data_IF_423028698166
#
_entry.id   IF_423028698166
#
_cell.length_a   1.000
_cell.length_b   1.000
_cell.length_c   1.000
_cell.angle_alpha   90.00
_cell.angle_beta   90.00
_cell.angle_gamma   90.00
#
_symmetry.space_group_name_H-M   'P 1'
#
loop_
_entity.id
_entity.type
_entity.pdbx_description
1 polymer ?
#
# COMPACT_ATOMS: atom_id res chain seq x y z
N UNK A 1 23.46 71.94 -45.69
CA UNK A 1 22.19 72.67 -45.37
C UNK A 1 21.18 72.11 -45.12
N UNK A 2 21.39 70.98 -43.66
CA UNK A 2 20.55 71.06 -42.42
C UNK A 2 19.18 70.65 -42.18
N UNK A 3 18.97 69.87 -41.85
CA UNK A 3 18.01 69.35 -40.63
C UNK A 3 18.06 67.95 -40.67
N UNK A 4 18.22 67.36 -39.59
CA UNK A 4 18.57 66.19 -38.61
C UNK A 4 16.60 65.66 -38.55
N UNK A 5 16.53 64.28 -37.97
CA UNK A 5 15.13 64.31 -37.54
C UNK A 5 15.40 63.88 -36.47
N UNK A 6 14.29 64.11 -35.52
CA UNK A 6 14.83 64.06 -34.16
C UNK A 6 14.08 62.53 -33.61
N UNK A 7 14.91 62.32 -32.89
CA UNK A 7 14.59 60.63 -31.87
C UNK A 7 13.89 60.70 -30.69
N UNK A 8 12.86 59.24 -31.43
CA UNK A 8 11.95 59.12 -30.09
C UNK A 8 12.00 57.84 -29.76
N UNK A 9 12.69 57.44 -28.78
CA UNK A 9 12.67 56.15 -27.80
C UNK A 9 11.31 56.47 -27.13
N UNK A 10 10.99 55.02 -27.29
CA UNK A 10 9.81 54.24 -26.91
C UNK A 10 10.14 53.18 -25.84
N UNK A 11 9.57 53.73 -24.54
CA UNK A 11 10.13 52.74 -23.26
C UNK A 11 9.26 51.72 -23.49
N UNK A 12 9.87 50.44 -23.37
CA UNK A 12 8.81 49.03 -23.27
C UNK A 12 8.18 48.72 -21.79
N UNK A 13 7.28 48.46 -21.54
CA UNK A 13 6.82 48.77 -20.32
C UNK A 13 7.17 47.01 -19.75
N UNK A 14 7.43 47.65 -18.12
CA UNK A 14 8.02 46.54 -17.61
C UNK A 14 6.91 45.32 -17.77
N UNK A 15 6.46 44.00 -17.90
CA UNK A 15 5.86 42.83 -17.58
C UNK A 15 6.31 42.85 -16.16
N UNK A 16 5.34 42.50 -15.45
CA UNK A 16 5.94 42.40 -14.19
C UNK A 16 5.66 40.35 -13.97
N UNK A 17 6.76 39.97 -13.69
CA UNK A 17 6.99 38.81 -13.41
C UNK A 17 5.96 38.11 -12.72
N UNK A 18 5.65 37.02 -12.75
CA UNK A 18 4.13 36.10 -12.40
C UNK A 18 5.42 35.16 -11.37
N UNK A 19 5.60 35.83 -10.26
CA UNK A 19 5.43 34.96 -9.26
C UNK A 19 5.07 33.76 -9.01
N UNK A 20 5.10 32.39 -9.86
CA UNK A 20 4.62 31.01 -9.53
C UNK A 20 4.72 31.24 -7.99
N UNK A 21 4.23 31.03 -7.13
CA UNK A 21 3.84 30.35 -5.68
C UNK A 21 3.57 28.66 -6.14
N UNK A 22 4.96 27.97 -6.38
CA UNK A 22 4.71 26.83 -5.74
C UNK A 22 4.07 26.87 -4.83
N UNK A 23 2.63 26.20 -4.75
CA UNK A 23 2.05 25.73 -3.01
C UNK A 23 3.28 24.28 -3.16
N UNK A 24 3.86 23.93 -2.04
CA UNK A 24 4.02 22.72 -1.74
C UNK A 24 3.13 22.12 -1.26
N UNK A 25 2.88 20.52 -2.04
CA UNK A 25 2.05 19.56 -1.63
C UNK A 25 2.44 18.82 -0.27
N UNK A 26 1.35 18.90 0.54
CA UNK A 26 1.51 18.39 1.51
C UNK A 26 1.07 17.04 2.07
N UNK A 27 1.25 15.96 2.98
CA UNK A 27 0.26 14.62 2.90
C UNK A 27 1.04 14.60 4.96
N UNK A 28 0.15 13.51 5.29
CA UNK A 28 0.11 12.77 6.83
C UNK A 28 1.52 12.33 7.05
N UNK A 29 1.86 12.10 7.74
CA UNK A 29 2.33 11.51 8.88
C UNK A 29 2.46 11.14 9.90
N UNK A 30 1.70 10.27 10.15
CA UNK A 30 0.66 10.14 11.45
C UNK A 30 0.38 11.19 11.46
N UNK A 31 0.21 11.94 12.60
CA UNK A 31 -0.53 12.98 12.86
C UNK A 31 0.21 14.08 12.56
N UNK A 32 0.95 14.11 12.07
CA UNK A 32 1.89 15.25 11.74
C UNK A 32 1.67 15.31 10.05
N UNK A 33 1.53 17.43 9.90
CA UNK A 33 1.53 17.54 7.94
C UNK A 33 3.22 17.40 8.08
N UNK A 34 3.15 17.08 7.05
CA UNK A 34 4.69 17.16 6.17
C UNK A 34 4.49 17.68 4.56
N UNK A 35 6.05 17.87 4.11
CA UNK A 35 6.32 17.94 2.23
C UNK A 35 5.63 16.76 2.18
N UNK A 36 5.21 16.92 0.82
CA UNK A 36 5.31 15.40 -0.21
C UNK A 36 6.42 14.17 0.00
N UNK A 37 7.83 15.33 -0.37
CA UNK A 37 8.23 14.85 -0.74
C UNK A 37 9.58 14.25 0.45
N UNK A 38 9.19 14.91 1.51
CA UNK A 38 9.46 13.97 3.19
C UNK A 38 8.84 12.60 3.55
N UNK A 39 7.97 12.38 2.75
CA UNK A 39 7.38 10.87 3.57
C UNK A 39 7.57 9.71 3.16
N UNK A 40 8.05 9.70 1.90
CA UNK A 40 8.95 8.69 1.58
C UNK A 40 10.18 8.09 2.41
N UNK A 41 11.33 8.90 2.60
CA UNK A 41 12.10 8.74 3.69
C UNK A 41 11.81 8.81 4.74
N UNK A 42 10.64 9.08 5.68
CA UNK A 42 10.41 9.07 6.64
C UNK A 42 9.73 7.99 6.95
N UNK A 43 8.76 7.12 6.07
CA UNK A 43 8.79 5.67 6.12
C UNK A 43 9.50 5.24 6.33
N UNK A 44 10.51 5.02 5.01
CA UNK A 44 11.77 4.14 5.27
C UNK A 44 12.87 4.41 6.55
N UNK A 45 12.82 5.34 7.18
CA UNK A 45 13.20 5.11 8.56
C UNK A 45 12.48 4.73 9.61
N UNK A 46 11.27 4.69 9.60
CA UNK A 46 10.46 3.91 10.13
C UNK A 46 10.70 2.49 9.93
N UNK A 47 10.46 1.96 8.89
CA UNK A 47 10.74 0.24 8.24
C UNK A 47 12.32 -0.04 8.54
N UNK A 48 13.09 0.70 8.34
CA UNK A 48 14.75 0.34 8.32
C UNK A 48 15.23 0.41 10.48
N UNK A 49 14.52 0.90 11.15
CA UNK A 49 14.73 0.71 12.65
C UNK A 49 13.45 -0.54 12.81
N UNK A 50 12.48 -0.84 12.10
CA UNK A 50 12.14 -2.08 12.67
C UNK A 50 12.00 -3.35 11.87
N UNK A 51 12.70 -3.14 10.86
CA UNK A 51 12.93 -4.41 10.08
C UNK A 51 12.87 -5.64 10.79
N UNK A 52 13.85 -5.44 11.65
CA UNK A 52 14.87 -6.89 12.40
C UNK A 52 13.25 -7.18 13.30
N UNK A 53 12.30 -6.42 13.80
CA UNK A 53 11.29 -6.71 14.22
C UNK A 53 9.98 -6.23 13.55
N UNK A 54 9.82 -6.79 12.84
CA UNK A 54 8.68 -5.85 11.94
C UNK A 54 8.08 -6.90 12.15
N UNK A 55 7.90 -8.49 12.27
CA UNK A 55 6.86 -9.22 12.87
C UNK A 55 6.30 -9.53 14.40
N UNK A 56 7.13 -8.62 14.68
CA UNK A 56 6.93 -8.83 16.23
C UNK A 56 5.84 -7.14 16.27
N UNK A 57 6.34 -5.92 15.45
CA UNK A 57 5.47 -5.05 15.33
C UNK A 57 3.90 -5.52 14.90
N UNK A 58 3.88 -6.43 14.20
CA UNK A 58 2.64 -6.81 13.78
C UNK A 58 1.88 -7.80 14.52
N UNK A 59 2.81 -8.68 15.43
CA UNK A 59 2.48 -9.50 16.42
C UNK A 59 1.89 -8.11 17.72
N UNK A 60 2.38 -7.52 17.62
CA UNK A 60 2.03 -6.58 19.12
C UNK A 60 1.07 -5.95 19.37
N UNK A 61 0.74 -5.49 17.57
CA UNK A 61 -0.66 -4.34 17.53
C UNK A 61 -1.62 -5.22 17.00
N UNK A 62 -1.50 -6.77 16.39
CA UNK A 62 -2.69 -7.28 16.48
C UNK A 62 -2.87 -9.30 17.28
N UNK A 63 -1.80 -9.03 18.08
CA UNK A 63 -1.72 -9.93 18.91
C UNK A 63 -1.79 -11.66 18.04
N UNK A 64 -0.97 -11.25 17.35
CA UNK A 64 -1.14 -12.03 16.19
C UNK A 64 -1.47 -12.81 14.87
N UNK A 65 -3.03 -12.04 15.61
CA UNK A 65 -4.34 -12.56 14.62
C UNK A 65 -4.10 -11.71 13.11
N UNK A 66 -3.32 -11.07 12.89
CA UNK A 66 -3.04 -10.47 11.31
C UNK A 66 -2.46 -12.04 10.52
N UNK A 67 -2.11 -13.02 11.17
CA UNK A 67 -1.79 -13.98 10.64
C UNK A 67 -3.00 -14.75 10.00
N UNK A 68 -4.06 -14.70 10.59
CA UNK A 68 -5.58 -15.00 10.26
C UNK A 68 -6.05 -14.16 9.02
N UNK A 69 -5.76 -12.95 9.49
CA UNK A 69 -6.45 -12.21 8.50
C UNK A 69 -5.54 -12.48 6.93
N UNK A 70 -4.70 -12.64 6.62
CA UNK A 70 -3.53 -12.66 5.99
C UNK A 70 -3.88 -14.23 4.83
N UNK A 71 -4.27 -15.21 5.74
CA UNK A 71 -4.59 -16.74 5.25
C UNK A 71 -6.13 -16.68 4.68
N UNK A 72 -6.97 -15.59 5.37
CA UNK A 72 -8.59 -15.74 5.05
C UNK A 72 -8.41 -14.36 4.29
N UNK A 73 -7.76 -13.11 4.19
CA UNK A 73 -7.78 -12.73 2.62
C UNK A 73 -7.01 -13.55 1.64
N UNK A 74 -6.26 -14.23 1.44
CA UNK A 74 -5.40 -15.12 0.30
C UNK A 74 -6.56 -16.23 -0.18
N UNK A 75 -7.32 -16.85 0.75
CA UNK A 75 -8.37 -17.84 0.66
C UNK A 75 -9.32 -17.20 0.10
N UNK A 76 -9.61 -15.92 0.60
CA UNK A 76 -10.84 -15.62 -0.09
C UNK A 76 -10.66 -14.85 -2.41
N UNK A 77 -9.74 -15.07 -1.99
CA UNK A 77 -9.17 -14.55 -3.61
C UNK A 77 -9.43 -15.88 -4.44
N UNK A 78 -8.99 -17.10 -3.54
CA UNK A 78 -9.35 -18.06 -4.33
C UNK A 78 -8.15 -18.42 -5.62
N UNK A 79 -7.17 -17.94 -5.59
CA UNK A 79 -5.72 -18.32 -6.45
C UNK A 79 -5.78 -19.90 -6.97
N UNK A 80 -5.08 -19.68 -8.24
CA UNK A 80 -5.24 -21.23 -9.06
C UNK A 80 -7.01 -21.66 -9.13
N UNK A 81 -7.93 -21.29 -8.58
CA UNK A 81 -9.55 -22.25 -8.43
C UNK A 81 -9.42 -22.11 -10.58
N UNK A 82 -9.40 -20.84 -11.54
CA UNK A 82 -9.77 -21.14 -12.54
C UNK A 82 -8.67 -21.27 -13.33
N UNK A 83 -7.36 -21.74 -12.89
CA UNK A 83 -6.15 -21.80 -13.38
C UNK A 83 -5.02 -20.93 -13.13
N UNK A 84 -4.03 -21.00 -13.93
CA UNK A 84 -2.68 -20.47 -13.56
C UNK A 84 -3.12 -18.34 -13.33
N UNK A 85 -2.30 -17.97 -12.13
CA UNK A 85 -2.61 -16.27 -12.60
C UNK A 85 -1.34 -15.88 -12.55
N UNK A 86 -1.10 -14.59 -13.14
CA UNK A 86 0.16 -13.87 -13.24
C UNK A 86 -0.23 -12.51 -11.77
N UNK A 87 0.33 -12.65 -10.25
CA UNK A 87 -0.25 -12.10 -9.70
C UNK A 87 1.28 -10.55 -9.09
N UNK A 88 0.59 -9.83 -8.13
CA UNK A 88 1.80 -8.99 -8.26
C UNK A 88 1.16 -8.74 -6.67
N UNK A 89 2.30 -8.91 -5.97
CA UNK A 89 1.96 -8.05 -4.43
C UNK A 89 2.85 -7.01 -4.33
N UNK A 90 1.97 -6.23 -4.08
CA UNK A 90 2.68 -4.65 -3.51
C UNK A 90 2.88 -4.00 -2.22
N UNK A 91 3.85 -3.22 -2.15
CA UNK A 91 4.53 -3.09 -1.03
C UNK A 91 4.26 -4.76 0.32
N UNK A 92 5.44 -5.60 -0.39
CA UNK A 92 4.82 -7.03 -0.27
C UNK A 92 6.13 -7.73 0.03
N UNK A 93 7.41 -6.67 0.62
CA UNK A 93 8.64 -6.79 0.60
C UNK A 93 9.01 -8.27 1.21
N UNK A 94 8.67 -8.81 2.32
CA UNK A 94 8.92 -9.78 3.37
C UNK A 94 8.46 -11.07 2.74
N UNK A 95 7.76 -11.15 1.19
CA UNK A 95 6.94 -12.15 0.55
C UNK A 95 6.00 -12.83 1.37
N UNK A 96 5.10 -12.70 2.47
CA UNK A 96 4.25 -13.22 3.35
C UNK A 96 2.83 -13.47 2.56
N UNK A 97 1.98 -12.45 1.92
CA UNK A 97 1.28 -12.38 1.04
C UNK A 97 1.75 -13.49 -0.37
N UNK A 98 2.68 -13.09 -0.87
CA UNK A 98 3.14 -13.89 -2.04
C UNK A 98 3.11 -15.42 -1.92
N UNK A 99 4.23 -15.48 -0.58
CA UNK A 99 4.14 -16.92 -0.27
C UNK A 99 2.55 -18.32 -0.19
N UNK A 100 1.80 -16.89 0.64
CA UNK A 100 0.35 -17.87 0.93
C UNK A 100 -0.28 -18.00 -0.42
N UNK A 101 -0.20 -16.75 -1.65
CA UNK A 101 -0.41 -16.96 -2.90
C UNK A 101 -0.67 -18.37 -3.79
N UNK A 102 1.05 -18.80 -3.41
CA UNK A 102 1.66 -19.88 -4.10
C UNK A 102 1.54 -21.29 -3.20
N UNK A 103 0.89 -21.23 -2.29
CA UNK A 103 1.30 -22.35 -0.93
C UNK A 103 -0.45 -22.43 -1.52
N UNK A 104 -1.25 -21.53 -1.29
CA UNK A 104 -2.69 -21.78 -1.30
C UNK A 104 -3.48 -22.29 -3.04
N UNK A 105 -2.32 -21.80 -3.95
CA UNK A 105 -2.69 -22.06 -5.13
C UNK A 105 -2.25 -23.43 -5.68
N UNK A 106 -1.27 -24.00 -5.18
CA UNK A 106 -0.88 -25.86 -5.15
C UNK A 106 -1.16 -26.15 -4.15
N UNK A 107 -1.90 -25.98 -2.89
CA UNK A 107 -2.54 -27.00 -2.04
C UNK A 107 -4.12 -27.08 -2.20
N UNK A 108 -4.64 -26.40 -2.67
CA UNK A 108 -5.84 -26.07 -2.67
C UNK A 108 -6.59 -26.52 -4.44
N UNK A 109 -5.66 -26.39 -4.88
CA UNK A 109 -6.04 -26.77 -6.62
C UNK A 109 -4.87 -27.11 -7.77
N UNK A 110 -4.06 -27.64 -6.71
CA UNK A 110 -2.95 -28.42 -7.52
C UNK A 110 -2.13 -27.52 -8.69
N UNK A 111 -2.12 -26.20 -8.82
CA UNK A 111 -1.80 -25.12 -9.52
C UNK A 111 -0.31 -24.61 -9.26
N UNK A 112 0.41 -25.26 -10.22
CA UNK A 112 1.92 -25.04 -10.23
C UNK A 112 3.05 -24.15 -10.81
N UNK A 113 1.81 -23.61 -11.83
CA UNK A 113 2.12 -22.15 -12.60
C UNK A 113 2.31 -20.60 -12.23
N UNK A 114 0.82 -20.50 -11.59
CA UNK A 114 1.26 -19.72 -10.62
C UNK A 114 1.97 -18.58 -10.07
N UNK A 115 2.35 -17.62 -10.87
CA UNK A 115 3.49 -16.72 -10.56
C UNK A 115 3.29 -15.50 -9.57
N UNK A 116 4.41 -14.79 -8.64
CA UNK A 116 3.61 -13.78 -8.37
C UNK A 116 4.91 -12.73 -8.24
N UNK A 117 4.90 -11.23 -8.75
CA UNK A 117 6.10 -10.70 -8.89
C UNK A 117 6.04 -9.88 -7.29
N UNK A 118 6.26 -9.94 -6.61
CA UNK A 118 7.44 -9.17 -5.55
C UNK A 118 7.25 -7.48 -5.47
N UNK A 119 6.69 -6.77 -5.21
CA UNK A 119 7.19 -5.02 -5.08
C UNK A 119 7.34 -4.54 -4.07
N UNK A 120 8.09 -4.01 -3.86
CA UNK A 120 8.50 -3.28 -2.63
C UNK A 120 9.72 -2.06 -2.84
N UNK A 121 9.44 -0.93 -1.75
CA UNK A 121 10.38 0.38 -2.19
C UNK A 121 11.23 0.03 -1.24
N UNK A 122 11.47 -0.48 -0.22
CA UNK A 122 12.80 -0.77 0.68
C UNK A 122 13.14 -2.23 0.05
N UNK A 123 14.67 -2.03 -0.03
CA UNK A 123 15.97 -3.07 -0.61
C UNK A 123 15.67 -3.68 0.67
N UNK A 124 15.98 -3.57 1.40
CA UNK A 124 15.88 -4.42 3.36
C UNK A 124 14.73 -5.64 3.25
N UNK A 125 13.57 -4.50 3.15
CA UNK A 125 12.29 -5.87 3.07
C UNK A 125 12.45 -6.54 2.03
N UNK A 126 12.95 -6.23 0.63
CA UNK A 126 12.82 -7.70 -0.31
C UNK A 126 14.15 -8.26 -0.14
N UNK A 127 15.41 -8.06 0.92
CA UNK A 127 16.23 -9.05 1.05
C UNK A 127 15.53 -9.78 2.26
N UNK A 128 15.12 -9.95 3.14
CA UNK A 128 14.36 -10.40 3.86
C UNK A 128 13.09 -11.29 3.23
N UNK A 129 12.43 -10.93 2.40
CA UNK A 129 11.84 -12.01 1.74
C UNK A 129 12.28 -12.70 0.80
N UNK A 130 13.58 -12.20 -0.07
CA UNK A 130 14.46 -13.23 -0.96
C UNK A 130 14.96 -14.30 0.30
N UNK A 131 15.52 -13.65 1.20
CA UNK A 131 15.78 -15.28 2.60
C UNK A 131 15.18 -15.90 3.01
N UNK A 132 13.80 -15.54 2.97
CA UNK A 132 12.52 -16.44 3.56
C UNK A 132 12.36 -17.38 2.79
N UNK A 133 12.01 -17.00 1.13
CA UNK A 133 11.75 -17.51 0.07
C UNK A 133 13.10 -18.83 -0.31
N UNK A 134 14.24 -18.61 -0.22
CA UNK A 134 15.45 -19.38 0.45
C UNK A 134 15.18 -20.52 0.85
N UNK A 135 14.29 -20.60 2.46
CA UNK A 135 13.95 -22.02 2.73
C UNK A 135 12.94 -22.25 2.35
N UNK A 136 12.39 -21.88 0.79
CA UNK A 136 10.91 -22.68 0.38
C UNK A 136 11.24 -23.58 -0.58
N UNK A 137 10.28 -24.43 -1.47
CA UNK A 137 10.72 -24.76 -2.38
C UNK A 137 10.45 -23.81 -3.28
N UNK A 138 9.71 -22.69 -3.24
CA UNK A 138 9.62 -21.55 -4.80
C UNK A 138 11.32 -21.16 -4.74
N UNK A 139 12.22 -21.41 -4.42
CA UNK A 139 13.38 -20.92 -4.57
C UNK A 139 13.73 -21.26 -5.81
N UNK A 140 14.49 -20.31 -6.53
CA UNK A 140 15.19 -20.68 -7.73
C UNK A 140 14.00 -20.87 -8.82
N UNK A 141 13.09 -21.25 -8.81
CA UNK A 141 11.70 -21.45 -9.79
C UNK A 141 11.27 -20.05 -10.14
N UNK A 142 10.43 -20.16 -11.79
CA UNK A 142 10.11 -18.84 -12.12
C UNK A 142 8.70 -18.25 -11.52
N UNK A 143 7.96 -19.41 -10.30
CA UNK A 143 6.62 -18.74 -9.98
C UNK A 143 7.08 -17.38 -8.81
N UNK A 144 8.44 -16.49 -8.55
CA UNK A 144 8.51 -15.74 -7.90
C UNK A 144 9.29 -15.00 -8.53
N UNK A 145 9.53 -13.06 -8.55
CA UNK A 145 10.33 -12.77 -8.61
C UNK A 145 10.26 -11.50 -7.33
N UNK A 146 11.50 -10.46 -7.78
CA UNK A 146 11.33 -9.84 -6.62
C UNK A 146 11.50 -8.22 -7.34
N UNK A 147 11.03 -6.85 -7.27
CA UNK A 147 11.56 -5.87 -7.72
C UNK A 147 11.36 -4.96 -6.65
N UNK A 148 12.49 -4.11 -6.38
CA UNK A 148 12.69 -2.64 -6.32
C UNK A 148 11.96 -1.53 -6.36
N UNK A 149 10.56 -0.86 -6.52
CA UNK A 149 10.00 0.31 -7.14
C UNK A 149 8.90 1.15 -6.56
N UNK A 150 8.85 1.43 -7.13
CA UNK A 150 7.39 2.61 -6.37
C UNK A 150 5.97 2.25 -6.59
N UNK A 151 5.39 1.82 -5.28
CA UNK A 151 4.05 1.59 -5.96
C UNK A 151 3.08 2.55 -6.83
N UNK A 152 3.63 3.72 -6.76
CA UNK A 152 2.38 4.84 -7.00
C UNK A 152 3.39 5.45 -8.34
N UNK A 153 4.31 4.83 -8.72
CA UNK A 153 5.19 5.32 -9.82
C UNK A 153 5.73 3.85 -11.01
N UNK A 154 5.17 2.95 -11.04
CA UNK A 154 5.76 1.37 -11.39
C UNK A 154 6.61 1.36 -13.16
N UNK A 155 7.62 1.64 -13.15
CA UNK A 155 8.35 1.64 -14.14
C UNK A 155 7.60 0.43 -15.42
N UNK A 156 7.23 1.31 -16.46
CA UNK A 156 6.35 0.30 -17.74
C UNK A 156 7.18 -0.24 -18.28
N UNK A 157 8.87 -0.14 -18.08
CA UNK A 157 9.69 -1.09 -18.88
C UNK A 157 9.25 -2.56 -18.11
N UNK A 158 9.23 -2.51 -16.38
CA UNK A 158 8.72 -3.92 -16.15
C UNK A 158 7.68 -4.19 -15.84
N UNK A 159 6.73 -3.09 -15.38
CA UNK A 159 5.39 -3.56 -15.24
C UNK A 159 4.20 -2.86 -16.42
N UNK A 160 4.26 -3.69 -17.34
CA UNK A 160 3.03 -3.34 -18.59
C UNK A 160 2.17 -3.48 -18.09
N UNK A 161 1.14 -2.13 -18.57
CA UNK A 161 -0.01 -2.57 -18.37
C UNK A 161 -1.08 -4.01 -18.96
N UNK A 162 -2.13 -4.11 -18.42
CA UNK A 162 -2.65 -4.95 -18.82
C UNK A 162 -2.21 -6.44 -18.69
N UNK A 163 -1.14 -6.70 -17.56
CA UNK A 163 -0.74 -8.04 -17.38
C UNK A 163 -0.49 -8.91 -16.12
N UNK A 164 -1.25 -7.93 -15.69
CA UNK A 164 -1.40 -9.29 -14.30
C UNK A 164 -2.84 -9.59 -13.60
N UNK A 165 -3.08 -11.02 -13.47
CA UNK A 165 -4.64 -11.38 -13.27
C UNK A 165 -5.28 -10.99 -11.83
N UNK A 166 -4.16 -10.88 -11.04
CA UNK A 166 -4.39 -10.27 -9.20
C UNK A 166 -3.37 -9.71 -8.74
N UNK A 167 -4.12 -8.44 -8.30
CA UNK A 167 -3.01 -7.15 -7.58
C UNK A 167 -3.33 -7.60 -6.24
N UNK A 168 -2.48 -7.79 -5.40
CA UNK A 168 -2.43 -7.28 -3.67
C UNK A 168 -1.72 -6.46 -2.66
N UNK A 169 -2.18 -6.29 -2.37
CA UNK A 169 -1.57 -5.26 -1.07
C UNK A 169 -2.31 -5.38 0.62
N UNK A 170 -1.40 -5.86 1.42
CA UNK A 170 -1.65 -6.19 2.80
C UNK A 170 -0.59 -5.26 3.50
N UNK A 171 -1.88 -4.32 4.40
CA UNK A 171 -0.83 -3.66 5.03
C UNK A 171 -0.04 -2.37 4.96
N UNK A 172 0.06 -1.96 3.41
CA UNK A 172 1.26 -0.96 3.25
C UNK A 172 0.81 -0.13 2.49
N UNK A 173 -0.53 -0.23 2.12
CA UNK A 173 -0.97 1.60 1.60
C UNK A 173 -0.89 2.59 1.79
N UNK A 174 -1.41 2.56 3.66
CA UNK A 174 -1.80 3.29 4.28
C UNK A 174 -0.32 4.37 4.42
N UNK A 175 1.08 3.58 4.29
CA UNK A 175 2.28 4.45 3.81
C UNK A 175 2.20 4.38 2.88
N UNK A 176 1.81 4.81 1.70
CA UNK A 176 1.81 5.39 0.50
C UNK A 176 1.61 7.18 0.66
N UNK A 177 2.16 7.99 -0.07
CA UNK A 177 2.07 9.32 -0.13
C UNK A 177 0.84 9.40 -0.56
N UNK A 178 0.80 9.06 -1.78
CA UNK A 178 -0.46 8.99 -3.07
C UNK A 178 -1.02 8.06 -2.76
N UNK A 179 -2.16 7.38 -1.77
CA UNK A 179 -3.24 6.57 -2.02
C UNK A 179 -3.80 6.42 -3.49
N UNK A 180 -4.52 7.41 -4.43
CA UNK A 180 -5.21 7.41 -5.52
C UNK A 180 -3.75 7.29 -6.61
N UNK A 181 -2.46 7.36 -6.39
CA UNK A 181 -1.89 7.33 -7.42
C UNK A 181 -1.59 6.24 -7.38
N UNK A 182 -1.61 4.90 -6.03
CA UNK A 182 -1.23 3.30 -6.32
C UNK A 182 -2.58 2.34 -6.77
N UNK A 183 -3.90 3.40 -6.60
CA UNK A 183 -4.75 2.67 -7.14
C UNK A 183 -5.04 2.61 -8.69
N UNK A 184 -4.42 4.06 -9.03
CA UNK A 184 -3.93 3.86 -10.98
C UNK A 184 -3.10 3.49 -11.53
N UNK A 185 -2.12 3.01 -10.86
CA UNK A 185 -1.22 1.74 -10.67
C UNK A 185 -1.40 1.08 -10.52
N UNK A 186 -2.49 0.40 -9.97
CA UNK A 186 -3.09 -0.89 -9.85
C UNK A 186 -4.02 -1.13 -10.86
N UNK A 187 -4.88 -0.37 -11.29
CA UNK A 187 -6.06 -0.28 -12.71
C UNK A 187 -4.89 -0.17 -13.77
N UNK A 188 -3.69 0.03 -14.00
CA UNK A 188 -3.17 0.31 -15.48
C UNK A 188 -2.72 -1.37 -15.61
N UNK A 189 -1.63 -1.67 -14.46
CA UNK A 189 -1.38 -3.07 -14.54
C UNK A 189 -2.11 -4.50 -14.88
N UNK A 190 -3.23 -4.10 -13.69
CA UNK A 190 -4.61 -5.15 -14.39
C UNK A 190 -4.80 -5.56 -15.58
N UNK A 191 -5.15 -6.67 -15.56
CA UNK A 191 -6.05 -6.81 -17.16
C UNK A 191 -7.42 -6.57 -16.99
N UNK A 192 -8.68 -6.45 -18.07
CA UNK A 192 -9.82 -6.70 -18.10
C UNK A 192 -10.17 -7.77 -17.22
N UNK A 193 -10.95 -7.77 -15.84
CA UNK A 193 -11.78 -8.92 -15.37
C UNK A 193 -11.01 -9.30 -14.02
N UNK A 194 -9.73 -8.68 -14.02
CA UNK A 194 -8.75 -8.93 -13.00
C UNK A 194 -9.18 -8.40 -11.64
N UNK A 195 -8.43 -9.12 -10.91
CA UNK A 195 -9.02 -8.29 -9.27
C UNK A 195 -7.61 -7.61 -8.57
N UNK A 196 -8.51 -6.69 -8.67
CA UNK A 196 -7.94 -5.55 -7.09
C UNK A 196 -7.93 -6.18 -5.74
N UNK A 197 -7.32 -6.22 -4.68
CA UNK A 197 -7.27 -7.13 -3.12
C UNK A 197 -6.71 -6.33 -2.46
N UNK A 198 -7.29 -5.44 -1.37
CA UNK A 198 -6.58 -4.71 -0.72
C UNK A 198 -6.56 -5.15 0.96
N UNK A 199 -5.99 -5.73 2.03
CA UNK A 199 -6.51 -5.88 3.25
C UNK A 199 -5.31 -5.07 4.07
N UNK A 200 -6.29 -4.10 4.91
CA UNK A 200 -5.69 -3.10 5.58
C UNK A 200 -6.16 -2.77 6.74
N UNK A 201 -5.81 -1.86 7.87
CA UNK A 201 -6.28 -1.34 9.32
C UNK A 201 -7.62 -0.22 8.61
N UNK A 202 -8.58 -0.87 9.45
CA UNK A 202 -10.06 0.45 9.17
C UNK A 202 -10.52 1.11 10.45
N UNK A 203 -11.61 0.82 10.43
CA UNK A 203 -12.20 1.94 11.71
C UNK A 203 -13.40 0.58 12.28
N UNK A 204 -13.08 0.68 13.26
CA UNK A 204 -14.09 0.00 14.15
C UNK A 204 -15.28 0.26 14.34
N UNK A 205 -16.75 -0.16 13.76
CA UNK A 205 -18.52 -0.58 13.39
C UNK A 205 -18.66 0.15 15.04
N UNK A 206 -18.12 -0.33 15.76
CA UNK A 206 -19.14 -0.44 16.56
C UNK A 206 -18.55 0.82 18.05
N UNK A 207 -18.97 1.58 18.16
CA UNK A 207 -18.56 2.79 19.26
C UNK A 207 -17.66 2.52 20.39
N UNK A 208 -18.50 1.19 21.01
CA UNK A 208 -17.83 0.60 22.38
C UNK A 208 -16.39 0.13 22.61
N UNK A 209 -16.43 -0.51 21.18
CA UNK A 209 -15.44 -1.48 21.18
C UNK A 209 -14.12 -0.12 20.31
N UNK A 210 -14.48 0.78 19.70
CA UNK A 210 -14.19 1.42 19.31
C UNK A 210 -12.87 2.32 20.77
N UNK A 211 -13.25 2.44 21.07
CA UNK A 211 -13.17 3.79 22.62
C UNK A 211 -12.72 2.25 23.26
N UNK A 212 -12.65 1.44 23.80
CA UNK A 212 -11.36 0.08 24.12
C UNK A 212 -10.43 0.04 23.12
N UNK A 213 -10.57 -0.40 21.82
CA UNK A 213 -9.47 -0.39 20.84
C UNK A 213 -8.51 0.97 21.05
N UNK A 214 -9.29 2.29 21.03
CA UNK A 214 -8.51 3.39 21.17
C UNK A 214 -7.42 3.52 21.91
N UNK A 215 -8.27 3.36 23.44
CA UNK A 215 -7.51 3.18 24.81
C UNK A 215 -6.11 2.44 24.72
N UNK A 216 -6.30 1.36 24.16
CA UNK A 216 -5.41 -0.09 23.91
C UNK A 216 -4.10 0.24 22.57
N UNK A 217 -4.79 0.53 21.88
CA UNK A 217 -3.69 1.00 20.83
C UNK A 217 -3.30 2.33 21.24
N UNK A 218 -3.47 3.27 21.48
CA UNK A 218 -2.76 4.58 21.85
C UNK A 218 -1.88 4.35 23.26
N UNK A 219 -2.38 3.82 24.13
CA UNK A 219 -1.57 3.41 25.41
C UNK A 219 -0.63 2.38 25.07
N UNK A 220 -1.11 1.15 25.15
CA UNK A 220 -0.71 -0.18 24.91
C UNK A 220 0.42 -0.52 23.74
N UNK A 221 -0.16 -0.13 22.64
CA UNK A 221 0.87 -0.63 21.49
C UNK A 221 2.58 0.14 21.26
N UNK A 222 2.02 1.59 21.39
CA UNK A 222 3.76 2.02 21.61
C UNK A 222 4.66 2.25 22.44
N UNK A 223 3.55 1.88 23.78
CA UNK A 223 4.54 1.45 25.30
C UNK A 223 4.85 -0.09 25.49
N UNK A 224 4.09 -1.22 24.38
CA UNK A 224 4.60 -2.15 23.90
C UNK A 224 6.33 -2.32 23.09
N UNK A 225 6.13 -1.29 22.27
CA UNK A 225 7.35 -1.12 21.26
C UNK A 225 8.27 -0.82 21.77
N UNK A 226 8.20 0.19 23.22
CA UNK A 226 9.38 0.97 23.70
C UNK A 226 9.90 -0.85 24.68
N UNK A 227 9.43 -1.50 25.55
CA UNK A 227 9.60 -2.79 25.88
C UNK A 227 10.22 -3.91 25.08
N UNK A 228 9.54 -3.91 24.38
CA UNK A 228 9.94 -5.32 22.97
C UNK A 228 11.21 -4.68 22.30
N UNK A 229 11.24 -3.48 21.83
CA UNK A 229 11.76 -2.99 20.67
C UNK A 229 12.79 -1.92 20.81
N UNK A 230 12.54 -1.04 21.72
CA UNK A 230 13.48 -0.39 22.27
C UNK A 230 12.39 1.03 21.14
N UNK A 231 11.59 1.38 20.88
CA UNK A 231 11.54 2.07 20.05
C UNK A 231 9.95 2.30 19.62
N UNK A 232 9.24 3.42 20.60
CA UNK A 232 8.30 3.93 20.93
C UNK A 232 7.44 4.51 19.64
N UNK A 233 8.41 5.29 18.64
CA UNK A 233 7.96 6.16 17.50
C UNK A 233 7.48 5.57 16.54
N UNK A 234 7.87 4.24 15.98
CA UNK A 234 7.75 3.25 15.07
C UNK A 234 6.08 2.71 15.13
N UNK A 235 6.00 2.54 16.36
CA UNK A 235 5.02 1.45 17.22
C UNK A 235 3.64 2.98 17.41
N UNK A 236 3.97 4.50 17.77
CA UNK A 236 3.39 5.47 17.50
C UNK A 236 2.68 5.84 15.94
N UNK A 237 3.35 5.80 15.36
CA UNK A 237 3.40 6.29 13.63
C UNK A 237 2.47 4.95 13.37
N UNK A 238 2.95 3.64 13.79
CA UNK A 238 1.83 2.71 13.22
C UNK A 238 0.01 2.96 13.49
N UNK A 239 -0.29 3.42 14.75
CA UNK A 239 -1.62 3.44 15.55
C UNK A 239 -1.99 5.15 14.81
N UNK A 240 -1.08 5.83 14.40
CA UNK A 240 -1.26 7.50 13.55
C UNK A 240 -2.12 7.24 12.35
N UNK A 241 -1.14 6.14 11.76
CA UNK A 241 -1.44 5.93 10.19
C UNK A 241 -2.71 5.22 9.97
N UNK A 242 -2.93 4.31 11.32
CA UNK A 242 -4.38 3.27 10.75
C UNK A 242 -5.10 4.76 11.34
N UNK A 243 -5.64 5.46 11.73
CA UNK A 243 -6.58 6.60 12.31
C UNK A 243 -6.53 7.82 10.73
N UNK A 244 -5.49 7.71 10.24
CA UNK A 244 -5.85 8.83 9.16
C UNK A 244 -5.96 8.13 7.95
N UNK A 245 -5.97 6.63 8.03
CA UNK A 245 -6.54 5.81 6.98
C UNK A 245 -7.92 6.12 6.47
N UNK A 246 -8.52 6.41 5.29
CA UNK A 246 -9.74 6.50 5.23
C UNK A 246 -10.64 5.09 5.89
N UNK A 247 -12.18 5.54 5.74
CA UNK A 247 -13.02 4.76 6.33
C UNK A 247 -13.22 3.44 5.09
N UNK A 248 -13.79 2.53 5.58
CA UNK A 248 -14.24 1.36 4.18
C UNK A 248 -15.19 1.91 3.09
N UNK A 249 -16.18 3.18 3.52
CA UNK A 249 -16.54 3.60 2.30
C UNK A 249 -16.06 4.55 1.73
N UNK A 250 -15.07 5.23 2.28
CA UNK A 250 -14.23 6.88 1.64
C UNK A 250 -13.13 5.90 1.12
N UNK A 251 -13.13 4.52 0.73
CA UNK A 251 -11.64 3.98 0.30
C UNK A 251 -12.32 3.28 -0.95
N UNK A 252 -13.52 2.30 -0.59
CA UNK A 252 -14.59 1.79 -1.42
C UNK A 252 -14.74 3.26 -2.83
N UNK A 253 -14.84 3.93 -2.41
CA UNK A 253 -15.22 4.84 -3.22
C UNK A 253 -14.36 5.26 -4.39
N UNK A 254 -13.00 5.71 -3.11
CA UNK A 254 -11.94 5.85 -4.04
C UNK A 254 -11.21 5.16 -5.07
N UNK A 255 -11.68 3.56 -5.02
CA UNK A 255 -10.85 2.38 -5.90
C UNK A 255 -12.07 2.79 -6.70
N UNK A 256 -12.99 3.15 -7.02
CA UNK A 256 -14.08 3.09 -7.81
C UNK A 256 -13.57 4.53 -8.73
N UNK A 257 -13.12 5.78 -7.82
CA UNK A 257 -13.02 6.49 -8.90
C UNK A 257 -11.48 6.72 -9.13
N UNK A 258 -10.61 5.18 -8.83
CA UNK A 258 -9.65 4.73 -10.34
C UNK A 258 -10.18 3.90 -11.28
N UNK A 259 -11.06 3.32 -11.06
CA UNK A 259 -11.70 3.04 -12.58
C UNK A 259 -11.99 1.63 -12.31
N UNK A 260 -12.30 1.03 -10.94
CA UNK A 260 -12.79 -0.19 -10.55
C UNK A 260 -14.03 -0.40 -10.66
N UNK A 261 -14.73 -1.58 -10.78
CA UNK A 261 -16.14 -1.83 -10.21
C UNK A 261 -16.21 -2.70 -8.47
N UNK A 262 -17.00 -1.95 -7.89
CA UNK A 262 -17.02 -2.51 -6.47
C UNK A 262 -18.17 -3.23 -6.34
N UNK A 263 -18.67 -3.97 -5.48
CA UNK A 263 -19.58 -4.47 -4.39
C UNK A 263 -20.86 -3.19 -4.13
N UNK A 264 -21.45 -3.30 -3.40
CA UNK A 264 -22.42 -2.26 -2.82
C UNK A 264 -21.10 -1.53 -1.36
N UNK A 265 -22.35 -0.40 -0.90
CA UNK A 265 -21.24 -0.07 0.47
C UNK A 265 -22.11 -0.44 1.21
N UNK A 266 -21.44 -1.54 1.52
CA UNK A 266 -21.94 -2.51 3.14
C UNK A 266 -20.77 -3.59 3.05
N UNK A 267 -20.62 -4.17 4.43
CA UNK A 267 -19.77 -5.30 5.22
C UNK A 267 -20.37 -6.80 3.85
N UNK A 268 -19.07 -7.63 3.33
CA UNK A 268 -19.30 -8.39 2.18
C UNK A 268 -20.20 -7.76 1.02
N UNK A 269 -19.94 -6.21 0.85
CA UNK A 269 -20.19 -5.68 -0.40
C UNK A 269 -18.80 -5.29 -1.11
N UNK A 270 -18.45 -4.40 -1.29
CA UNK A 270 -17.32 -3.40 -1.77
C UNK A 270 -15.99 -3.51 -0.49
N UNK A 271 -16.13 -4.44 0.88
CA UNK A 271 -15.51 -4.40 1.48
C UNK A 271 -15.82 -5.63 1.97
N UNK A 272 -15.44 -6.55 3.06
CA UNK A 272 -15.63 -7.34 4.19
C UNK A 272 -14.76 -6.99 5.79
N UNK A 273 -15.47 -7.01 6.61
CA UNK A 273 -14.97 -6.53 7.95
C UNK A 273 -14.00 -7.28 8.54
N UNK A 274 -12.89 -7.61 8.90
CA UNK A 274 -12.36 -8.85 10.14
C UNK A 274 -12.17 -7.96 11.47
N UNK A 275 -12.89 -9.03 12.19
CA UNK A 275 -13.21 -8.85 13.84
C UNK A 275 -13.48 -7.33 14.39
N UNK A 276 -15.15 -6.95 13.34
CA UNK A 276 -15.52 -5.95 13.74
C UNK A 276 -15.09 -4.33 12.97
N UNK A 277 -14.38 -4.67 12.17
CA UNK A 277 -13.75 -3.49 11.30
C UNK A 277 -12.15 -2.95 11.62
N UNK A 278 -10.97 -3.89 12.08
CA UNK A 278 -10.27 -3.64 12.97
C UNK A 278 -9.35 -3.67 11.85
N UNK A 279 -9.58 -4.66 10.81
CA UNK A 279 -8.99 -4.60 9.48
C UNK A 279 -9.96 -4.95 8.85
N UNK A 280 -10.24 -4.84 7.51
CA UNK A 280 -10.81 -4.87 6.22
C UNK A 280 -10.21 -5.63 5.41
N UNK A 281 -11.05 -6.36 4.31
CA UNK A 281 -10.74 -6.78 2.89
C UNK A 281 -11.54 -5.55 1.59
N UNK A 282 -10.71 -4.78 0.80
CA UNK A 282 -11.37 -4.47 -0.15
C UNK A 282 -11.13 -5.63 -1.04
N UNK A 283 -12.13 -5.83 -2.17
CA UNK A 283 -12.06 -6.06 -3.63
C UNK A 283 -12.79 -5.93 -4.79
N UNK A 284 -12.36 -5.53 -5.68
CA UNK A 284 -12.52 -4.88 -7.05
C UNK A 284 -11.82 -5.49 -8.12
N UNK A 285 -12.97 -5.08 -9.14
CA UNK A 285 -12.70 -5.96 -10.64
C UNK A 285 -12.24 -4.38 -11.49
N UNK A 286 -11.47 -4.70 -11.98
CA UNK A 286 -11.41 -3.94 -13.62
C UNK A 286 -11.99 -4.00 -14.58
N UNK A 287 -12.70 -3.53 -14.78
CA UNK A 287 -13.84 -3.76 -16.23
C UNK A 287 -13.52 -3.76 -17.36
#
# INVERSE_FOLDING_TARGET
MLSLPRSLARARPLVPSRHIHSQHRTTSFGFKTIPEESKESLVKHVFDSVASSYDLMNDASSLGVHRLWKDAFVSTLKPGRKGPLRCIDVAGGTGDIALRILDHARESYADRETTVDVLDINAHMLKEGFTRFKKTMYHNTPQVSFHEANAQDMPHSLFKDDSYDLYTIAFGIRNCTSIPAVLKEAHRVLKPGATFACLEFSKVNNPLFSTLYDQYSFSIIPLMGTILAGDRESYQYLVESIRKFPSQPVFAQMIREAGFATGGDRDGGAWTDLWGGIACIHTAVKL
#
